data_IF_904663305452
#
_entry.id   IF_904663305452
#
_cell.length_a   1.000
_cell.length_b   1.000
_cell.length_c   1.000
_cell.angle_alpha   90.00
_cell.angle_beta   90.00
_cell.angle_gamma   90.00
#
_symmetry.space_group_name_H-M   'P 1'
#
loop_
_entity.id
_entity.type
_entity.pdbx_description
1 polymer ?
#
# COMPACT_ATOMS: atom_id res chain seq x y z
N UNK A 1 0.01 -55.19 13.91
CA UNK A 1 -0.06 -54.82 15.07
C UNK A 1 1.14 -53.30 15.32
N UNK A 2 0.33 -52.61 16.13
CA UNK A 2 -0.87 -52.31 17.09
C UNK A 2 -1.40 -50.93 16.87
N UNK A 3 -2.37 -50.70 17.64
CA UNK A 3 -3.04 -49.46 18.02
C UNK A 3 -2.95 -47.91 17.42
N UNK A 4 -4.01 -47.71 16.59
CA UNK A 4 -5.32 -47.22 17.08
C UNK A 4 -4.85 -46.18 18.63
N UNK A 5 -4.74 -44.49 18.28
CA UNK A 5 -5.34 -43.76 19.20
C UNK A 5 -6.41 -42.64 18.07
N UNK A 6 -7.79 -42.72 18.47
CA UNK A 6 -8.89 -42.38 18.12
C UNK A 6 -9.26 -40.72 19.31
N UNK A 7 -9.84 -40.17 19.14
CA UNK A 7 -10.43 -39.06 19.77
C UNK A 7 -9.68 -38.06 20.47
N UNK A 8 -10.04 -36.64 20.67
CA UNK A 8 -11.12 -36.20 20.84
C UNK A 8 -11.35 -34.74 20.38
N UNK A 9 -12.60 -34.49 19.76
CA UNK A 9 -13.39 -33.09 19.77
C UNK A 9 -13.39 -32.53 20.82
N UNK A 10 -13.38 -31.28 21.17
CA UNK A 10 -13.73 -30.41 22.17
C UNK A 10 -14.76 -29.42 21.55
N UNK A 11 -15.85 -29.47 21.24
CA UNK A 11 -16.96 -28.44 20.94
C UNK A 11 -17.21 -28.36 22.20
N UNK A 12 -17.71 -26.79 22.61
CA UNK A 12 -18.30 -26.30 23.92
C UNK A 12 -19.09 -24.58 23.22
N UNK A 13 -20.40 -24.80 23.45
CA UNK A 13 -21.64 -24.70 23.05
C UNK A 13 -22.06 -23.58 23.83
N UNK A 14 -22.31 -22.13 23.43
CA UNK A 14 -23.43 -21.27 24.02
C UNK A 14 -23.62 -20.89 25.64
N UNK A 15 -24.31 -19.79 25.10
CA UNK A 15 -25.14 -18.74 26.09
C UNK A 15 -24.42 -17.52 26.79
N UNK A 16 -25.10 -16.57 26.86
CA UNK A 16 -26.48 -15.73 26.46
C UNK A 16 -26.29 -14.34 26.87
N UNK A 17 -26.71 -13.47 26.42
CA UNK A 17 -28.25 -12.21 26.87
C UNK A 17 -27.43 -11.48 27.88
N UNK A 18 -27.10 -9.68 27.93
CA UNK A 18 -27.69 -8.90 28.35
C UNK A 18 -28.30 -7.76 27.69
N UNK A 19 -29.79 -7.91 27.74
CA UNK A 19 -30.32 -6.85 27.51
C UNK A 19 -29.47 -5.47 28.21
N UNK A 20 -29.79 -4.37 27.95
CA UNK A 20 -29.83 -2.87 29.01
C UNK A 20 -29.68 -1.61 28.00
N UNK A 21 -31.54 -1.03 27.81
CA UNK A 21 -31.66 0.06 27.21
C UNK A 21 -30.97 1.20 28.42
N UNK A 22 -30.86 2.26 27.14
CA UNK A 22 -30.58 4.03 27.68
C UNK A 22 -31.06 4.66 26.98
N UNK A 23 -32.51 5.30 26.35
CA UNK A 23 -32.47 6.61 25.98
C UNK A 23 -32.34 7.93 26.70
N UNK A 24 -32.22 9.01 25.58
CA UNK A 24 -31.96 9.96 25.85
C UNK A 24 -30.48 10.77 26.07
N UNK A 25 -30.14 12.19 25.38
CA UNK A 25 -30.97 13.13 24.09
C UNK A 25 -30.38 14.07 23.63
N UNK A 26 -30.77 14.20 22.68
CA UNK A 26 -30.99 14.72 21.26
C UNK A 26 -30.10 16.67 21.78
N UNK A 27 -29.21 17.03 21.58
CA UNK A 27 -28.42 18.72 21.19
C UNK A 27 -28.12 19.21 19.94
N UNK A 28 -28.69 19.20 18.95
CA UNK A 28 -28.03 20.12 17.77
C UNK A 28 -26.93 19.96 16.97
N UNK A 29 -27.21 19.15 16.26
CA UNK A 29 -26.27 19.79 14.63
C UNK A 29 -26.73 20.64 14.39
N UNK A 30 -25.85 21.49 14.37
CA UNK A 30 -25.89 22.65 12.94
C UNK A 30 -25.38 21.98 11.89
N UNK A 31 -26.20 21.66 11.17
CA UNK A 31 -26.22 21.33 9.95
C UNK A 31 -25.97 22.57 9.09
N UNK A 32 -25.00 23.11 8.66
CA UNK A 32 -24.54 24.32 7.50
C UNK A 32 -24.90 23.24 6.01
N UNK A 33 -25.93 23.66 5.81
CA UNK A 33 -26.41 22.99 4.42
C UNK A 33 -25.57 24.08 3.21
N UNK A 34 -24.12 23.67 3.50
CA UNK A 34 -23.61 23.88 2.38
C UNK A 34 -24.26 23.35 1.09
N UNK A 35 -24.97 24.30 0.30
CA UNK A 35 -25.73 23.82 -1.16
C UNK A 35 -24.42 24.15 -1.98
N UNK A 36 -24.04 22.45 -2.50
CA UNK A 36 -23.10 22.35 -3.16
C UNK A 36 -23.87 22.41 -4.24
N UNK A 37 -23.50 22.99 -5.72
CA UNK A 37 -24.44 22.70 -7.07
C UNK A 37 -24.37 21.90 -7.22
N UNK A 38 -26.06 21.22 -7.23
CA UNK A 38 -25.99 19.68 -7.81
C UNK A 38 -25.85 19.67 -9.75
N UNK A 39 -24.58 18.82 -9.79
CA UNK A 39 -24.56 18.27 -11.55
C UNK A 39 -26.37 17.87 -11.66
N UNK A 40 -27.05 18.02 -12.77
CA UNK A 40 -28.04 17.65 -13.02
C UNK A 40 -28.26 16.02 -13.11
N UNK A 41 -28.54 15.57 -12.20
CA UNK A 41 -28.62 13.48 -12.37
C UNK A 41 -27.85 13.01 -11.17
N UNK A 42 -26.91 13.84 -10.38
CA UNK A 42 -26.43 13.12 -9.60
C UNK A 42 -27.19 13.46 -7.98
N UNK A 43 -27.44 12.13 -7.29
CA UNK A 43 -27.70 12.31 -5.53
C UNK A 43 -26.80 11.89 -5.07
N UNK A 44 -27.12 12.91 -3.57
CA UNK A 44 -25.74 12.60 -2.25
C UNK A 44 -25.63 11.48 -2.21
N UNK A 45 -26.50 10.72 -2.44
CA UNK A 45 -25.89 8.82 -2.62
C UNK A 45 -25.76 8.74 -3.36
N UNK A 46 -25.10 8.86 -4.37
CA UNK A 46 -24.43 8.36 -5.70
C UNK A 46 -23.23 8.86 -5.78
N UNK A 47 -23.11 10.17 -4.97
CA UNK A 47 -21.42 11.13 -4.81
C UNK A 47 -21.16 9.75 -3.55
N UNK A 48 -21.46 9.56 -2.65
CA UNK A 48 -21.32 8.55 -1.72
C UNK A 48 -20.60 7.18 -1.81
N UNK A 49 -21.88 6.99 -2.90
CA UNK A 49 -21.01 5.26 -3.28
C UNK A 49 -20.03 5.41 -4.57
N UNK A 50 -20.09 6.87 -5.24
CA UNK A 50 -18.88 6.39 -5.67
C UNK A 50 -17.45 6.96 -5.06
N UNK A 51 -17.76 7.87 -4.39
CA UNK A 51 -16.61 8.12 -3.28
C UNK A 51 -15.92 6.65 -2.48
N UNK A 52 -16.83 5.83 -1.88
CA UNK A 52 -16.71 5.08 -1.25
C UNK A 52 -15.67 3.51 -2.09
N UNK A 53 -16.09 3.59 -3.47
CA UNK A 53 -15.85 3.17 -4.01
C UNK A 53 -13.91 3.15 -4.87
N UNK A 54 -13.86 4.53 -4.75
CA UNK A 54 -12.50 4.81 -5.26
C UNK A 54 -11.60 4.49 -3.92
N UNK A 55 -12.04 4.60 -2.78
CA UNK A 55 -11.34 4.23 -1.39
C UNK A 55 -11.16 2.90 -1.66
N UNK A 56 -11.81 1.71 -1.81
CA UNK A 56 -11.59 0.31 -2.05
C UNK A 56 -10.86 0.25 -3.08
N UNK A 57 -11.07 0.91 -4.07
CA UNK A 57 -10.10 0.31 -5.43
C UNK A 57 -8.43 1.15 -4.94
N UNK A 58 -8.13 1.88 -4.03
CA UNK A 58 -6.93 2.48 -3.52
C UNK A 58 -6.26 1.59 -2.35
N UNK A 59 -7.49 0.95 -1.81
CA UNK A 59 -7.14 0.26 -0.44
C UNK A 59 -6.49 -1.55 -1.12
N UNK A 60 -7.26 -1.72 -1.92
CA UNK A 60 -7.31 -2.82 -2.74
C UNK A 60 -6.23 -2.79 -3.72
N UNK A 61 -5.84 -1.56 -4.15
CA UNK A 61 -4.27 -1.54 -4.94
C UNK A 61 -3.11 -1.44 -4.21
N UNK A 62 -3.03 -1.21 -2.72
CA UNK A 62 -2.33 -1.28 -1.47
C UNK A 62 -2.22 -2.94 -1.29
N UNK A 63 -3.52 -3.59 -1.06
CA UNK A 63 -3.17 -4.92 -0.90
C UNK A 63 -2.80 -5.97 -1.84
N UNK A 64 -2.44 -5.65 -3.52
CA UNK A 64 -1.82 -5.82 -4.48
C UNK A 64 -0.49 -5.84 -4.21
N UNK A 65 -0.12 -4.65 -3.60
CA UNK A 65 1.46 -4.58 -3.52
C UNK A 65 2.21 -4.97 -2.37
N UNK A 66 1.05 -5.42 -1.29
CA UNK A 66 1.73 -6.32 0.09
C UNK A 66 1.60 -8.09 -0.10
N UNK A 67 0.95 -8.66 -1.07
CA UNK A 67 0.57 -9.81 -1.40
C UNK A 67 2.01 -10.28 -2.25
N UNK A 68 3.04 -9.86 -2.05
CA UNK A 68 4.50 -10.32 -2.63
C UNK A 68 5.07 -11.33 -1.87
N UNK A 69 5.81 -12.38 -2.62
CA UNK A 69 6.61 -13.70 -2.30
C UNK A 69 7.45 -13.31 -1.71
N UNK A 70 8.04 -12.05 -1.15
CA UNK A 70 9.16 -12.04 0.21
C UNK A 70 8.10 -11.04 0.85
N UNK A 71 7.49 -11.36 1.80
CA UNK A 71 6.94 -11.18 2.85
C UNK A 71 6.94 -11.98 4.42
N UNK A 72 7.37 -11.47 5.45
CA UNK A 72 6.76 -11.10 6.06
C UNK A 72 6.24 -9.26 6.60
N UNK A 73 5.08 -9.33 6.36
CA UNK A 73 4.38 -8.00 7.07
C UNK A 73 4.41 -8.47 8.72
N UNK A 74 4.59 -9.54 9.37
CA UNK A 74 4.44 -9.42 10.59
C UNK A 74 5.91 -8.90 11.68
N UNK A 75 6.19 -8.39 10.80
CA UNK A 75 7.47 -7.50 11.58
C UNK A 75 7.30 -5.77 11.06
N UNK A 76 6.32 -5.48 10.55
CA UNK A 76 5.60 -4.20 10.57
C UNK A 76 5.78 -3.37 11.97
N UNK A 77 6.46 -3.80 13.08
CA UNK A 77 6.69 -2.86 14.22
C UNK A 77 8.25 -2.41 14.17
N UNK A 78 8.63 -2.19 12.97
CA UNK A 78 9.97 -0.36 12.89
C UNK A 78 9.22 0.62 13.17
N UNK A 79 8.26 0.80 14.28
CA UNK A 79 8.17 2.16 14.66
C UNK A 79 9.62 2.45 15.35
N UNK A 80 9.67 3.57 15.82
CA UNK A 80 10.36 4.24 16.71
C UNK A 80 11.38 2.93 18.26
N UNK A 81 11.16 2.14 18.11
CA UNK A 81 11.69 1.22 18.72
C UNK A 81 13.02 0.48 17.95
N UNK A 82 12.74 0.20 16.38
CA UNK A 82 14.24 -0.11 15.90
C UNK A 82 15.33 0.92 16.21
N UNK A 83 15.16 2.01 16.42
CA UNK A 83 15.41 3.39 16.90
C UNK A 83 16.63 3.47 17.82
N UNK A 84 15.97 2.92 18.73
CA UNK A 84 16.43 2.62 20.18
C UNK A 84 17.14 1.72 20.54
N UNK A 85 17.10 0.58 20.42
CA UNK A 85 17.46 -0.55 20.63
C UNK A 85 18.30 -2.03 20.06
N UNK A 86 18.32 -1.55 18.67
CA UNK A 86 19.26 -2.86 17.82
C UNK A 86 18.76 -4.15 17.72
N UNK A 87 17.46 -4.43 17.81
CA UNK A 87 17.20 -5.76 17.14
C UNK A 87 17.35 -5.89 15.71
N UNK A 88 17.56 -7.06 15.39
CA UNK A 88 18.10 -7.74 13.95
C UNK A 88 17.37 -7.35 12.59
N UNK A 89 18.07 -6.11 12.71
CA UNK A 89 17.92 -5.98 10.92
C UNK A 89 17.96 -7.01 10.15
N UNK A 90 17.17 -8.25 9.72
CA UNK A 90 17.76 -9.03 8.68
C UNK A 90 18.01 -8.16 7.46
N UNK A 91 19.05 -7.93 7.31
CA UNK A 91 20.07 -6.61 6.20
C UNK A 91 19.32 -7.22 5.04
N UNK A 92 19.31 -6.51 3.91
CA UNK A 92 18.62 -6.29 3.09
C UNK A 92 19.04 -7.58 2.23
N UNK A 93 20.79 -7.80 1.94
CA UNK A 93 21.17 -9.10 1.48
C UNK A 93 21.01 -10.29 1.96
N UNK A 94 20.64 -10.42 3.24
CA UNK A 94 20.02 -11.85 3.45
C UNK A 94 18.56 -12.09 3.42
N UNK A 95 17.76 -10.78 3.66
CA UNK A 95 16.37 -11.03 2.65
C UNK A 95 16.20 -11.68 1.00
N UNK A 96 17.22 -10.79 0.66
CA UNK A 96 17.31 -11.34 -0.96
C UNK A 96 17.75 -12.73 -0.98
N UNK A 97 19.00 -12.53 -0.14
CA UNK A 97 19.17 -14.32 -0.34
C UNK A 97 18.24 -15.33 -0.02
N UNK A 98 17.01 -14.97 0.84
CA UNK A 98 16.51 -16.20 1.62
C UNK A 98 15.30 -16.18 0.47
N UNK A 99 14.94 -15.22 -0.05
CA UNK A 99 14.19 -15.13 -1.33
C UNK A 99 14.39 -15.87 -2.37
N UNK A 100 15.52 -15.44 -2.99
CA UNK A 100 16.47 -16.21 -4.42
C UNK A 100 16.27 -17.58 -3.61
N UNK A 101 16.73 -18.19 -2.58
CA UNK A 101 17.17 -19.55 -2.17
C UNK A 101 15.92 -20.12 -1.90
N UNK A 102 14.43 -19.62 -1.86
CA UNK A 102 13.19 -19.79 -1.61
C UNK A 102 12.32 -20.18 -3.35
N UNK A 103 12.51 -19.84 -4.19
CA UNK A 103 12.42 -20.02 -5.39
C UNK A 103 13.05 -21.06 -6.16
N UNK A 104 11.94 -21.93 -6.93
CA UNK A 104 12.06 -23.25 -7.38
C UNK A 104 12.00 -22.68 -9.29
N UNK A 105 13.13 -23.50 -10.21
CA UNK A 105 13.14 -23.41 -11.62
C UNK A 105 14.30 -22.43 -11.74
N UNK A 106 13.70 -21.65 -13.11
CA UNK A 106 14.82 -20.33 -13.51
C UNK A 106 14.04 -19.15 -12.50
N UNK A 107 14.84 -18.88 -11.63
CA UNK A 107 15.34 -17.97 -10.01
C UNK A 107 15.20 -16.68 -10.99
N UNK A 108 16.12 -16.27 -12.23
CA UNK A 108 16.07 -15.02 -12.44
C UNK A 108 14.55 -14.53 -13.34
N UNK A 109 14.08 -15.78 -13.86
CA UNK A 109 12.86 -15.08 -14.68
C UNK A 109 11.58 -14.61 -13.59
N UNK A 110 11.56 -15.62 -12.09
CA UNK A 110 10.79 -15.76 -11.22
C UNK A 110 11.27 -13.88 -10.66
N UNK A 111 12.54 -14.05 -10.03
CA UNK A 111 12.68 -12.35 -9.83
C UNK A 111 12.33 -11.19 -10.70
N UNK A 112 12.43 -11.59 -11.67
CA UNK A 112 11.74 -10.51 -12.97
C UNK A 112 10.53 -10.23 -13.24
N UNK A 113 9.34 -10.99 -13.18
CA UNK A 113 8.56 -11.64 -13.08
C UNK A 113 7.47 -10.99 -11.80
N UNK A 114 7.84 -11.35 -10.61
CA UNK A 114 7.61 -10.40 -9.38
C UNK A 114 7.66 -9.05 -9.69
N UNK A 115 8.92 -9.06 -9.95
CA UNK A 115 9.38 -7.24 -9.82
C UNK A 115 8.56 -6.60 -10.78
N UNK A 116 7.90 -7.08 -12.01
CA UNK A 116 7.23 -6.29 -13.12
C UNK A 116 6.11 -6.09 -12.52
N UNK A 117 5.77 -7.42 -11.89
CA UNK A 117 4.28 -7.35 -10.84
C UNK A 117 3.75 -6.47 -9.87
N UNK A 118 4.81 -5.73 -9.09
CA UNK A 118 5.11 -5.23 -7.76
C UNK A 118 5.59 -3.75 -8.70
N UNK A 119 5.91 -3.72 -9.41
CA UNK A 119 6.17 -2.06 -9.94
C UNK A 119 4.60 -1.88 -10.44
N UNK A 120 4.02 -2.74 -11.31
CA UNK A 120 2.79 -2.14 -11.84
C UNK A 120 1.51 -1.91 -10.55
N UNK A 121 2.09 -2.90 -9.69
CA UNK A 121 0.99 -2.38 -8.38
C UNK A 121 1.24 -1.27 -7.49
N UNK A 122 2.38 -0.82 -7.82
CA UNK A 122 3.29 0.17 -7.05
C UNK A 122 2.91 1.46 -8.12
N UNK A 123 2.63 1.70 -8.92
CA UNK A 123 1.66 2.69 -10.27
C UNK A 123 0.24 2.75 -10.54
N UNK A 124 -0.44 1.33 -10.13
CA UNK A 124 -1.77 0.82 -9.66
C UNK A 124 -2.23 1.81 -8.60
N UNK A 125 -1.29 1.69 -7.52
CA UNK A 125 -1.56 2.51 -6.23
C UNK A 125 -1.77 4.00 -6.51
N UNK A 126 -0.21 4.81 -7.10
CA UNK A 126 -0.36 5.90 -7.44
C UNK A 126 -1.69 6.45 -8.50
N UNK A 127 -1.94 5.94 -9.31
CA UNK A 127 -2.67 5.87 -10.21
C UNK A 127 -4.16 5.99 -9.50
N UNK A 128 -4.72 5.45 -8.83
CA UNK A 128 -5.97 5.14 -7.80
C UNK A 128 -5.62 6.00 -6.37
N UNK A 129 -4.49 6.55 -5.78
CA UNK A 129 -4.57 7.73 -4.70
C UNK A 129 -4.82 9.09 -5.80
N UNK A 130 -4.22 9.11 -7.10
CA UNK A 130 -4.68 10.44 -7.86
C UNK A 130 -6.26 10.67 -8.27
N UNK A 131 -6.86 9.59 -8.13
CA UNK A 131 -8.13 9.16 -8.62
C UNK A 131 -9.35 10.19 -6.76
N UNK A 132 -8.57 9.72 -5.81
CA UNK A 132 -8.71 10.19 -4.55
C UNK A 132 -8.45 11.42 -4.12
N UNK A 133 -7.58 11.81 -5.03
CA UNK A 133 -6.94 13.49 -4.88
C UNK A 133 -7.86 14.37 -5.93
N UNK A 134 -8.76 13.73 -6.37
CA UNK A 134 -10.19 14.63 -7.00
C UNK A 134 -11.04 14.27 -5.94
N UNK A 135 -11.43 13.24 -5.49
CA UNK A 135 -12.42 12.37 -4.48
C UNK A 135 -13.24 14.01 -4.01
N UNK A 136 -14.60 14.18 -3.77
CA UNK A 136 -15.31 15.02 -3.11
C UNK A 136 -14.49 15.51 -1.73
N UNK A 137 -14.75 14.57 -0.58
CA UNK A 137 -13.91 14.49 0.24
C UNK A 137 -12.94 13.52 0.39
N UNK A 138 -11.52 13.89 0.27
CA UNK A 138 -10.23 13.43 0.56
C UNK A 138 -10.54 12.92 2.02
N UNK A 139 -9.76 11.41 2.42
CA UNK A 139 -9.70 11.45 4.11
C UNK A 139 -8.13 10.97 4.21
N UNK A 140 -8.07 11.35 5.49
CA UNK A 140 -6.14 10.94 6.09
C UNK A 140 -6.27 9.45 6.14
N UNK A 141 -7.42 8.46 6.03
CA UNK A 141 -7.00 7.05 5.37
C UNK A 141 -6.20 7.05 3.70
N UNK A 142 -6.17 7.56 3.34
CA UNK A 142 -6.15 7.65 1.75
C UNK A 142 -4.75 8.01 1.49
N UNK A 143 -4.16 9.44 2.15
CA UNK A 143 -3.03 9.64 2.73
C UNK A 143 -1.89 8.56 2.68
N UNK A 144 -2.53 8.23 4.25
CA UNK A 144 -2.24 6.93 4.76
C UNK A 144 -1.53 5.89 4.12
N UNK A 145 -2.94 5.34 3.21
CA UNK A 145 -2.38 4.24 2.50
C UNK A 145 -0.91 4.57 1.45
N UNK A 146 -1.10 5.65 0.69
CA UNK A 146 0.24 6.22 -0.12
C UNK A 146 1.61 5.82 0.54
N UNK A 147 1.28 6.89 1.31
CA UNK A 147 2.82 6.73 2.60
C UNK A 147 3.25 4.93 2.65
N UNK A 148 1.90 4.41 3.19
CA UNK A 148 2.50 2.92 3.16
C UNK A 148 3.17 2.36 2.08
N UNK A 149 2.13 2.53 1.36
CA UNK A 149 2.86 2.15 -0.06
C UNK A 149 4.52 2.48 -0.86
N UNK A 150 4.56 4.07 -0.29
CA UNK A 150 6.06 4.65 -0.39
C UNK A 150 7.05 3.66 0.61
N UNK A 151 6.81 3.26 1.71
CA UNK A 151 7.69 2.65 2.46
C UNK A 151 7.73 1.11 1.71
N UNK A 152 6.72 0.74 1.94
CA UNK A 152 6.56 -1.01 0.78
C UNK A 152 7.18 -0.48 -0.63
N UNK A 153 7.29 0.27 -1.35
CA UNK A 153 8.07 0.64 -3.12
C UNK A 153 9.57 0.18 -2.36
N UNK A 154 10.34 1.32 -1.43
CA UNK A 154 11.17 1.67 -0.71
C UNK A 154 11.66 0.46 -0.75
N UNK A 155 11.38 -0.41 0.26
CA UNK A 155 11.50 -2.00 0.49
C UNK A 155 11.85 -2.93 -0.03
N UNK A 156 10.52 -3.13 -1.32
CA UNK A 156 10.72 -3.86 -2.75
C UNK A 156 12.50 -3.50 -3.42
N UNK A 157 12.35 -2.23 -3.57
CA UNK A 157 13.98 -1.55 -4.47
C UNK A 157 14.65 -2.22 -4.08
N UNK A 158 14.93 -1.98 -2.38
CA UNK A 158 16.03 -3.06 -2.07
C UNK A 158 16.05 -4.28 -2.10
N UNK A 159 15.24 -5.28 -1.78
CA UNK A 159 15.22 -6.40 -1.91
C UNK A 159 15.50 -7.13 -2.85
N UNK A 160 14.75 -6.35 -4.22
CA UNK A 160 14.94 -6.77 -5.21
C UNK A 160 16.07 -6.11 -5.99
N UNK A 161 17.00 -5.26 -6.25
CA UNK A 161 18.05 -4.58 -6.48
C UNK A 161 19.53 -5.59 -5.97
N UNK A 162 18.98 -6.69 -4.77
CA UNK A 162 20.31 -7.37 -4.16
C UNK A 162 19.96 -8.42 -4.53
N UNK A 163 18.37 -8.89 -4.93
CA UNK A 163 18.63 -10.65 -5.39
C UNK A 163 19.12 -10.60 -6.62
N UNK A 164 18.99 -9.41 -7.72
CA UNK A 164 19.40 -9.19 -8.81
C UNK A 164 20.94 -9.43 -8.81
N UNK A 165 21.84 -8.38 -7.71
CA UNK A 165 23.11 -8.37 -7.60
C UNK A 165 23.65 -9.89 -7.12
N UNK A 166 22.62 -10.72 -6.29
CA UNK A 166 22.81 -11.50 -6.03
C UNK A 166 23.01 -12.78 -7.05
N UNK A 167 22.15 -12.68 -8.20
CA UNK A 167 22.08 -13.39 -9.60
C UNK A 167 22.92 -13.00 -10.59
N UNK A 168 23.24 -11.75 -10.51
CA UNK A 168 24.19 -11.51 -11.20
C UNK A 168 25.84 -12.15 -10.70
N UNK A 169 26.03 -11.86 -9.29
CA UNK A 169 27.53 -13.21 -9.20
C UNK A 169 27.27 -14.51 -9.07
N UNK A 170 25.79 -15.14 -9.58
CA UNK A 170 26.10 -16.28 -9.49
C UNK A 170 26.01 -16.85 -10.83
N UNK A 171 26.51 -15.46 -11.51
CA UNK A 171 26.61 -15.75 -13.57
C UNK A 171 25.11 -16.48 -13.88
N UNK A 172 23.67 -15.75 -13.54
CA UNK A 172 22.69 -16.39 -13.57
C UNK A 172 22.05 -15.35 -14.18
N UNK A 173 22.90 -14.40 -15.78
CA UNK A 173 22.23 -13.78 -16.64
C UNK A 173 21.72 -12.44 -16.34
N UNK A 174 22.13 -12.23 -14.79
CA UNK A 174 21.41 -10.62 -14.86
C UNK A 174 22.48 -9.53 -15.18
N UNK A 175 21.87 -8.67 -15.76
CA UNK A 175 23.18 -7.46 -16.21
C UNK A 175 23.30 -6.30 -14.94
N UNK A 176 24.50 -5.27 -15.11
CA UNK A 176 24.42 -4.96 -14.12
C UNK A 176 23.23 -3.15 -14.52
N UNK A 177 23.22 -3.35 -16.17
CA UNK A 177 22.36 -1.92 -16.35
C UNK A 177 21.06 -2.26 -16.32
N UNK A 178 20.37 -3.89 -15.99
CA UNK A 178 19.49 -4.22 -15.36
C UNK A 178 18.97 -3.77 -14.46
N UNK A 179 19.78 -4.28 -13.48
CA UNK A 179 19.95 -3.54 -11.96
C UNK A 179 19.81 -2.41 -11.53
N UNK A 180 20.25 -1.39 -12.42
CA UNK A 180 19.77 -0.04 -12.49
C UNK A 180 19.02 0.55 -13.26
N UNK A 181 18.29 -0.41 -14.35
CA UNK A 181 16.66 0.39 -14.86
C UNK A 181 15.98 -0.34 -13.67
N UNK A 182 15.77 -1.31 -13.28
CA UNK A 182 15.01 -1.60 -11.83
C UNK A 182 14.86 -0.38 -10.97
N UNK A 183 16.20 -0.05 -10.69
CA UNK A 183 16.03 1.08 -9.34
C UNK A 183 15.62 2.36 -9.59
N UNK A 184 15.72 2.85 -11.04
CA UNK A 184 15.02 3.62 -11.47
C UNK A 184 13.65 3.76 -11.82
N UNK A 185 13.01 2.57 -12.55
CA UNK A 185 12.12 2.16 -12.39
C UNK A 185 11.14 2.49 -11.38
N UNK A 186 11.90 1.73 -9.97
CA UNK A 186 11.28 1.91 -8.47
C UNK A 186 11.48 3.49 -8.12
N UNK A 187 12.38 4.32 -8.32
CA UNK A 187 12.69 5.57 -8.14
C UNK A 187 11.05 6.58 -8.92
N UNK A 188 11.32 6.66 -9.79
CA UNK A 188 9.82 7.17 -10.72
C UNK A 188 8.71 6.60 -10.11
N UNK A 189 8.23 5.54 -9.80
CA UNK A 189 7.07 4.93 -8.99
C UNK A 189 7.02 5.42 -7.34
N UNK A 190 7.60 5.06 -6.78
CA UNK A 190 8.52 6.48 -5.49
C UNK A 190 8.28 7.62 -5.66
N UNK A 191 8.69 8.36 -6.65
CA UNK A 191 8.26 9.87 -6.90
C UNK A 191 7.05 10.54 -7.28
N UNK A 192 5.94 9.20 -8.11
CA UNK A 192 4.73 9.27 -8.25
C UNK A 192 3.63 9.42 -7.13
N UNK A 193 3.88 8.12 -6.45
CA UNK A 193 3.34 7.82 -4.69
C UNK A 193 3.61 8.98 -4.36
N UNK A 194 4.89 9.95 -4.14
CA UNK A 194 5.34 11.03 -3.19
C UNK A 194 4.21 12.14 -3.74
N UNK A 195 4.63 13.14 -4.68
CA UNK A 195 3.74 13.65 -5.88
C UNK A 195 1.89 12.99 -5.39
N UNK A 196 1.50 12.12 -5.53
CA UNK A 196 0.08 12.05 -4.72
C UNK A 196 -0.21 12.19 -3.37
N UNK A 197 0.74 12.35 -2.38
CA UNK A 197 0.77 12.11 -1.41
C UNK A 197 0.93 13.26 -0.82
N UNK A 198 1.79 14.66 -1.30
CA UNK A 198 1.83 15.92 -1.10
C UNK A 198 -0.14 15.91 -1.75
N UNK A 199 -0.20 15.95 -3.07
CA UNK A 199 -1.61 16.56 -3.57
C UNK A 199 -2.94 16.09 -2.82
N UNK A 200 -2.90 14.79 -1.64
CA UNK A 200 -3.72 14.74 -0.86
C UNK A 200 -3.67 15.65 0.66
N UNK A 201 -2.38 16.03 1.21
CA UNK A 201 -2.09 16.27 1.90
C UNK A 201 -2.57 18.14 1.91
N UNK A 202 -1.85 18.37 0.66
CA UNK A 202 -2.55 19.96 0.50
C UNK A 202 -4.22 20.11 0.32
N UNK A 203 -4.81 19.19 -0.08
CA UNK A 203 -6.36 18.84 0.20
C UNK A 203 -6.81 18.57 1.18
N UNK A 204 -6.25 18.02 2.44
CA UNK A 204 -6.56 17.44 3.60
C UNK A 204 -6.30 18.85 4.70
N UNK A 205 -5.44 19.71 3.88
CA UNK A 205 -4.68 20.97 4.74
C UNK A 205 -6.23 21.79 4.52
N UNK A 206 -7.09 21.91 3.16
CA UNK A 206 -8.05 22.62 2.93
C UNK A 206 -7.28 23.96 1.67
N UNK A 207 -6.39 23.53 1.17
CA UNK A 207 -5.24 24.13 -0.29
C UNK A 207 -5.64 23.57 -1.10
N UNK A 208 -5.35 24.81 -2.16
CA UNK A 208 -5.92 24.27 -3.38
C UNK A 208 -4.28 23.43 -3.70
N UNK A 209 -4.35 22.09 -4.45
CA UNK A 209 -2.85 21.60 -4.74
C UNK A 209 -2.51 22.52 -5.49
N UNK A 210 -1.50 22.64 -5.60
CA UNK A 210 -0.70 23.95 -6.38
C UNK A 210 -0.13 22.92 -7.92
N UNK A 211 -0.77 23.09 -9.12
CA UNK A 211 -0.26 22.35 -10.06
C UNK A 211 0.81 22.81 -11.07
N UNK A 212 1.75 22.60 -10.13
CA UNK A 212 3.40 23.08 -10.59
C UNK A 212 3.86 22.80 -11.74
N UNK A 213 2.49 21.95 -12.67
CA UNK A 213 3.35 21.86 -13.87
C UNK A 213 2.97 23.47 -14.36
N UNK A 214 2.04 23.82 -14.14
CA UNK A 214 1.94 25.70 -15.47
C UNK A 214 2.80 26.02 -14.93
N UNK A 215 3.06 26.59 -14.39
CA UNK A 215 4.73 27.68 -13.79
C UNK A 215 5.79 27.14 -14.74
N UNK A 216 6.13 25.97 -15.16
CA UNK A 216 7.34 25.72 -16.10
C UNK A 216 7.28 26.37 -17.50
N UNK A 217 6.02 26.52 -18.13
CA UNK A 217 5.79 27.05 -19.52
C UNK A 217 5.88 28.49 -19.26
N UNK A 218 5.27 29.08 -18.73
CA UNK A 218 5.41 30.69 -18.77
C UNK A 218 6.72 31.32 -18.41
N UNK A 219 8.12 30.91 -18.42
CA UNK A 219 9.47 31.02 -18.03
C UNK A 219 10.40 31.22 -19.02
N UNK A 220 9.80 30.48 -20.53
CA UNK A 220 10.43 30.46 -21.94
C UNK A 220 9.92 31.16 -22.77
#
# INVERSE_FOLDING_TARGET
MGQKFLMGRVAVIVRALLLGVGFCAVTGCASVEVSMPSIPGMTKASIAEEDAREREELRSALAKLEERPWTPAEDREDGFVTLLFGGSVTSPKHQAAAYVDSLEGDVALEVRRDLEQTLAAAWNVAQKGRTATTAMEPLPTDLRTIEDAIVEARHCRIVYAEALLLLAKRDEGVSRDEIRRVKQQFNQAIMELGRTADALSVRLDGGEPVNSVAEATSAR
#
